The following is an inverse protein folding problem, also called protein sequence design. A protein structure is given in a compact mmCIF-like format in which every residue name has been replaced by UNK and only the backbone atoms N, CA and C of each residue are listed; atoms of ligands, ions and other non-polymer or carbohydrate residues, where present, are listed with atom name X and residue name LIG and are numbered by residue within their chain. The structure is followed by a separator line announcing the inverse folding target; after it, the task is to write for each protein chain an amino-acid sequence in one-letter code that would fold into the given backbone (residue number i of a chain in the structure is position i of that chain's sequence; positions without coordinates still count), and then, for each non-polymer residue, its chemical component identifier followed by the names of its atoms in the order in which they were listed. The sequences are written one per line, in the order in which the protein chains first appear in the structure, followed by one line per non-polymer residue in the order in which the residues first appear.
data_IF_530433377046
#
_entry.id   IF_530433377046
#
_cell.length_a   1.000
_cell.length_b   1.000
_cell.length_c   1.000
_cell.angle_alpha   90.00
_cell.angle_beta   90.00
_cell.angle_gamma   90.00
#
_symmetry.space_group_name_H-M   'P 1'
#
loop_
_entity.id
_entity.type
_entity.pdbx_description
1 polymer ?
#
# COMPACT_ATOMS: atom_id res chain seq x y z
N UNK A 1 -14.57 26.43 12.83
CA UNK A 1 -14.62 27.39 11.72
C UNK A 1 -12.66 27.54 11.61
N UNK A 2 -12.45 26.47 10.71
CA UNK A 2 -10.41 26.73 11.30
C UNK A 2 -10.29 27.57 9.60
N UNK A 3 -9.47 28.76 10.04
CA UNK A 3 -9.26 29.44 9.03
C UNK A 3 -7.64 28.93 8.53
N UNK A 4 -8.09 28.59 7.03
CA UNK A 4 -6.91 28.27 5.91
C UNK A 4 -6.13 29.52 5.69
N UNK A 5 -4.92 29.15 6.18
CA UNK A 5 -3.35 29.98 6.28
C UNK A 5 -3.08 29.51 4.45
N UNK A 6 -3.28 30.19 3.76
CA UNK A 6 -2.42 29.52 2.43
C UNK A 6 -0.87 29.99 2.61
N UNK A 7 -0.27 29.09 2.02
CA UNK A 7 0.81 29.91 1.67
C UNK A 7 1.02 28.73 0.07
N UNK A 8 1.43 30.31 -0.61
CA UNK A 8 1.36 30.10 -2.43
C UNK A 8 2.07 29.62 -3.07
N UNK A 9 3.15 28.92 -2.65
CA UNK A 9 4.07 27.93 -3.59
C UNK A 9 3.54 27.45 -5.13
N UNK A 10 4.08 28.39 -5.70
CA UNK A 10 3.90 27.80 -7.13
C UNK A 10 3.34 25.97 -6.99
N UNK A 11 2.79 25.41 -7.46
CA UNK A 11 2.26 24.10 -7.57
C UNK A 11 3.22 23.43 -8.76
N UNK A 12 4.62 22.67 -9.01
CA UNK A 12 4.85 22.23 -9.61
C UNK A 12 3.52 21.72 -10.95
N UNK A 13 3.56 22.15 -12.30
CA UNK A 13 2.78 21.69 -13.43
C UNK A 13 3.55 20.42 -14.11
N UNK A 14 3.35 19.26 -14.48
CA UNK A 14 3.36 18.33 -15.46
C UNK A 14 3.06 18.34 -16.38
N UNK A 15 3.80 17.86 -17.71
CA UNK A 15 3.63 17.81 -18.95
C UNK A 15 3.23 15.91 -18.38
N UNK A 16 1.71 15.87 -19.07
CA UNK A 16 1.53 14.86 -19.16
C UNK A 16 1.05 14.16 -20.98
N UNK A 17 1.04 12.96 -21.26
CA UNK A 17 0.81 12.50 -22.60
C UNK A 17 -0.20 11.89 -22.41
N UNK A 18 -1.43 11.99 -23.03
CA UNK A 18 -2.62 11.34 -23.09
C UNK A 18 -2.49 9.84 -23.89
N UNK A 19 -3.31 8.96 -24.04
CA UNK A 19 -3.26 7.93 -24.65
C UNK A 19 -2.99 8.02 -26.07
N UNK A 20 -3.70 9.21 -26.47
CA UNK A 20 -3.62 9.93 -28.10
C UNK A 20 -3.22 10.76 -28.34
N UNK A 21 -1.56 10.85 -27.61
CA UNK A 21 -0.27 11.58 -27.57
C UNK A 21 -0.34 12.59 -27.50
N UNK A 22 -1.62 13.52 -27.20
CA UNK A 22 -1.56 14.81 -26.94
C UNK A 22 -0.79 15.05 -25.32
N UNK A 23 0.08 16.11 -26.15
CA UNK A 23 0.46 16.42 -24.58
C UNK A 23 -0.40 17.35 -23.71
N UNK A 24 -0.69 17.46 -22.52
CA UNK A 24 -1.30 18.56 -21.39
C UNK A 24 -0.41 18.90 -20.57
N UNK A 25 -0.73 20.55 -19.83
CA UNK A 25 0.01 20.68 -19.12
C UNK A 25 -0.78 20.46 -17.61
N UNK A 26 -0.57 19.78 -16.37
CA UNK A 26 -1.75 19.55 -15.49
C UNK A 26 -1.02 19.60 -13.96
N UNK A 27 -1.78 20.36 -13.59
CA UNK A 27 -1.16 20.37 -11.93
C UNK A 27 -1.52 19.43 -10.95
N UNK A 28 -1.10 19.50 -9.52
CA UNK A 28 -0.97 18.13 -8.67
C UNK A 28 -2.61 18.77 -7.82
N UNK A 29 -3.62 17.93 -7.67
CA UNK A 29 -4.44 18.41 -6.82
C UNK A 29 -4.53 18.57 -5.66
N UNK A 30 -4.88 19.13 -4.23
CA UNK A 30 -4.36 19.16 -2.93
C UNK A 30 -4.23 18.17 -2.52
N UNK A 31 -4.55 16.57 -2.55
CA UNK A 31 -4.66 15.24 -2.03
C UNK A 31 -2.94 14.55 -2.81
N UNK A 32 -2.55 15.37 -3.79
CA UNK A 32 -1.79 14.86 -4.13
C UNK A 32 -0.12 15.07 -3.72
N UNK A 33 0.44 14.26 -3.32
CA UNK A 33 2.02 14.80 -2.82
C UNK A 33 2.89 15.23 -4.05
N UNK A 34 4.39 15.67 -4.24
CA UNK A 34 5.15 16.01 -5.22
C UNK A 34 5.73 14.53 -5.40
N UNK A 35 6.22 13.72 -4.15
CA UNK A 35 6.48 12.47 -4.24
C UNK A 35 6.50 11.06 -5.10
N UNK A 36 4.81 11.39 -4.48
CA UNK A 36 3.89 10.23 -5.46
C UNK A 36 4.38 10.64 -6.93
N UNK A 37 4.19 12.14 -7.53
CA UNK A 37 4.79 11.97 -8.91
C UNK A 37 6.14 11.65 -9.28
N UNK A 38 6.71 11.64 -8.38
CA UNK A 38 7.95 10.93 -8.94
C UNK A 38 8.55 9.90 -9.61
N UNK A 39 7.67 8.87 -8.32
CA UNK A 39 7.15 7.31 -8.49
C UNK A 39 6.78 7.25 -9.71
N UNK A 40 5.65 7.84 -10.09
CA UNK A 40 4.73 8.20 -11.24
C UNK A 40 5.60 7.38 -12.35
N UNK A 41 6.68 8.82 -12.40
CA UNK A 41 7.57 9.08 -13.65
C UNK A 41 8.61 7.89 -13.78
N UNK A 42 9.03 7.67 -12.65
CA UNK A 42 10.35 6.31 -12.86
C UNK A 42 9.36 5.13 -13.05
N UNK A 43 8.35 5.13 -12.58
CA UNK A 43 8.05 3.53 -13.12
C UNK A 43 6.95 3.60 -14.44
N UNK A 44 6.59 5.15 -14.97
CA UNK A 44 6.09 5.16 -16.03
C UNK A 44 4.41 4.47 -15.76
N UNK A 45 3.93 4.84 -14.55
CA UNK A 45 2.56 4.70 -14.44
C UNK A 45 1.42 5.47 -15.21
N UNK A 46 0.46 4.76 -15.67
CA UNK A 46 -0.51 5.94 -15.88
C UNK A 46 -1.22 6.62 -14.67
N UNK A 47 -1.97 7.52 -15.27
CA UNK A 47 -2.18 8.89 -14.09
C UNK A 47 -3.85 9.35 -14.66
N UNK A 48 -4.77 9.54 -13.69
CA UNK A 48 -6.14 9.67 -13.52
C UNK A 48 -5.87 11.62 -13.57
N UNK A 49 -6.59 11.56 -14.89
CA UNK A 49 -6.43 13.41 -15.00
C UNK A 49 -7.87 13.71 -14.62
N UNK A 50 -8.37 14.80 -14.08
CA UNK A 50 -9.76 15.76 -14.59
C UNK A 50 -9.35 16.75 -14.96
N UNK A 51 -10.65 17.43 -15.31
CA UNK A 51 -10.95 19.16 -15.39
C UNK A 51 -10.77 19.97 -14.15
N UNK A 52 -10.45 20.74 -13.91
CA UNK A 52 -9.82 21.58 -12.96
C UNK A 52 -10.89 23.02 -13.12
N UNK A 53 -11.47 24.09 -12.12
CA UNK A 53 -12.12 25.17 -12.28
C UNK A 53 -10.79 25.73 -12.84
N UNK A 54 -10.70 26.51 -13.57
CA UNK A 54 -9.87 27.11 -14.39
C UNK A 54 -9.52 28.05 -12.89
N UNK A 55 -7.58 28.16 -12.61
CA UNK A 55 -7.43 28.77 -11.72
C UNK A 55 -6.27 28.76 -11.06
N UNK A 56 -5.87 27.06 -11.03
CA UNK A 56 -5.00 26.36 -10.10
C UNK A 56 -3.68 26.57 -11.17
N UNK A 57 -2.76 26.80 -10.64
CA UNK A 57 -1.23 26.99 -10.98
C UNK A 57 -1.45 27.59 -12.82
N UNK A 58 -2.43 27.82 -13.84
CA UNK A 58 -2.18 27.88 -14.88
C UNK A 58 -2.97 26.73 -15.75
N UNK A 59 -2.80 25.60 -15.04
CA UNK A 59 -3.33 24.01 -15.75
C UNK A 59 -4.93 24.21 -15.96
N UNK A 60 -5.30 23.79 -16.72
CA UNK A 60 -6.97 23.38 -16.89
C UNK A 60 -7.30 22.49 -15.89
N UNK A 61 -6.20 21.10 -16.36
CA UNK A 61 -6.44 20.03 -15.71
C UNK A 61 -5.35 19.74 -14.24
N UNK A 62 -6.29 18.73 -13.79
CA UNK A 62 -5.44 18.17 -12.52
C UNK A 62 -5.23 17.12 -12.26
N UNK A 63 -4.32 16.50 -11.75
CA UNK A 63 -3.68 15.18 -11.67
C UNK A 63 -4.69 14.35 -9.86
N UNK A 64 -5.31 13.84 -9.89
CA UNK A 64 -5.70 12.84 -8.93
C UNK A 64 -5.26 11.93 -8.52
N UNK A 65 -4.13 11.07 -9.51
CA UNK A 65 -3.39 10.65 -8.56
C UNK A 65 -2.94 8.94 -9.86
N UNK A 66 -2.48 7.76 -9.59
CA UNK A 66 -2.63 7.07 -10.37
C UNK A 66 -3.58 5.99 -10.83
N UNK A 67 -3.41 5.49 -12.34
CA UNK A 67 -4.67 5.01 -12.42
C UNK A 67 -4.46 3.64 -11.91
N UNK A 68 -5.05 3.13 -11.08
CA UNK A 68 -5.16 1.10 -10.63
C UNK A 68 -5.89 0.84 -11.29
N UNK A 69 -5.14 -0.61 -12.49
CA UNK A 69 -5.80 -1.44 -13.18
C UNK A 69 -5.95 -2.34 -12.41
N UNK A 70 -5.26 -2.82 -11.12
CA UNK A 70 -5.29 -4.37 -10.64
C UNK A 70 -5.79 -3.89 -9.56
N UNK A 71 -6.68 -4.91 -8.60
CA UNK A 71 -7.55 -4.53 -7.63
C UNK A 71 -6.14 -5.01 -6.64
N UNK A 72 -5.51 -3.49 -6.31
CA UNK A 72 -4.97 -3.22 -4.51
C UNK A 72 -5.54 -3.64 -3.71
N UNK A 73 -5.19 -4.24 -2.77
CA UNK A 73 -5.93 -4.53 -1.71
C UNK A 73 -6.09 -3.28 -0.69
N UNK A 74 -7.11 -2.46 -0.75
CA UNK A 74 -7.64 -1.27 -0.33
C UNK A 74 -8.00 -1.45 1.51
N UNK A 75 -7.70 -0.68 2.48
CA UNK A 75 -8.53 -1.12 3.41
C UNK A 75 -10.19 -0.36 3.30
N UNK A 76 -11.04 -0.77 4.00
CA UNK A 76 -12.44 -0.78 4.03
C UNK A 76 -12.74 0.64 5.03
N UNK A 77 -14.11 1.05 4.92
CA UNK A 77 -14.37 2.72 5.45
C UNK A 77 -13.90 2.76 6.73
N UNK A 78 -13.69 1.39 8.14
CA UNK A 78 -13.28 1.20 9.36
C UNK A 78 -12.02 0.89 9.36
N UNK A 79 -10.92 0.96 8.08
CA UNK A 79 -9.53 0.92 8.17
C UNK A 79 -9.17 -0.59 8.32
N UNK A 80 -9.82 -1.66 7.79
CA UNK A 80 -10.07 -2.83 7.76
C UNK A 80 -9.21 -3.55 6.35
N UNK A 81 -8.40 -4.03 6.40
CA UNK A 81 -7.91 -4.95 5.19
C UNK A 81 -8.51 -6.33 5.11
N UNK A 82 -9.11 -6.80 4.55
CA UNK A 82 -9.26 -8.54 4.46
C UNK A 82 -9.06 -8.58 3.18
N UNK A 83 -8.19 -9.98 3.25
CA UNK A 83 -8.05 -10.79 2.52
C UNK A 83 -8.73 -12.24 2.30
N UNK A 84 -9.76 -12.50 1.58
CA UNK A 84 -10.62 -13.42 1.67
C UNK A 84 -10.79 -14.70 0.04
N UNK A 85 -10.19 -15.94 0.14
CA UNK A 85 -10.46 -16.42 -1.18
C UNK A 85 -10.19 -18.17 -0.34
N UNK A 86 -10.42 -18.87 -1.56
CA UNK A 86 -10.69 -20.23 -1.41
C UNK A 86 -8.92 -20.88 -1.04
N UNK A 87 -8.09 -19.92 -1.64
CA UNK A 87 -6.46 -20.01 -1.49
C UNK A 87 -5.70 -18.98 -1.68
N UNK A 88 -4.94 -18.65 -0.31
CA UNK A 88 -4.45 -17.51 -0.35
C UNK A 88 -2.95 -17.51 0.03
N UNK A 89 -2.11 -17.12 -1.21
CA UNK A 89 -0.49 -17.79 -1.06
C UNK A 89 -0.15 -16.22 -1.07
N UNK A 90 1.17 -15.85 0.27
CA UNK A 90 1.93 -14.56 0.25
C UNK A 90 3.40 -14.91 0.16
N UNK A 91 4.03 -14.08 -0.75
CA UNK A 91 5.49 -14.99 -1.11
C UNK A 91 6.06 -13.69 -0.92
N UNK A 92 6.90 -13.12 0.20
CA UNK A 92 8.01 -12.63 0.32
C UNK A 92 9.63 -12.95 -0.42
N UNK A 93 10.64 -11.75 -0.41
CA UNK A 93 11.76 -12.32 -1.04
C UNK A 93 12.54 -12.41 0.46
N UNK A 94 12.64 -11.83 1.09
CA UNK A 94 13.46 -11.25 1.91
C UNK A 94 12.75 -11.82 3.73
N UNK A 95 11.68 -10.77 4.17
CA UNK A 95 10.80 -11.25 5.04
C UNK A 95 9.78 -11.16 4.72
N UNK A 96 8.68 -11.93 5.45
CA UNK A 96 6.92 -11.77 6.01
C UNK A 96 7.43 -11.41 7.46
N UNK A 97 6.81 -10.05 7.72
CA UNK A 97 6.72 -9.43 8.89
C UNK A 97 4.75 -8.98 9.45
N UNK A 98 4.37 -9.04 10.13
CA UNK A 98 3.14 -8.82 11.04
C UNK A 98 3.42 -8.14 12.37
N UNK A 99 2.93 -7.37 12.34
CA UNK A 99 3.24 -6.22 13.44
C UNK A 99 1.97 -5.65 14.37
N UNK A 100 1.72 -5.85 15.23
CA UNK A 100 0.86 -4.94 15.99
C UNK A 100 1.62 -4.05 16.75
N UNK A 101 0.94 -2.86 18.22
CA UNK A 101 1.76 -2.57 19.48
C UNK A 101 1.70 -3.70 20.72
N UNK A 102 2.84 -4.02 20.52
CA UNK A 102 3.19 -5.14 21.77
C UNK A 102 3.32 -6.49 21.18
N UNK A 103 3.24 -6.56 19.63
CA UNK A 103 3.56 -8.04 19.72
C UNK A 103 3.95 -8.00 18.04
N UNK A 104 4.54 -9.19 17.35
CA UNK A 104 5.43 -9.42 16.32
C UNK A 104 5.16 -10.77 15.83
N UNK A 105 4.93 -11.15 14.81
CA UNK A 105 5.00 -12.14 13.79
C UNK A 105 6.44 -11.88 12.60
N UNK A 106 7.44 -12.73 12.17
CA UNK A 106 8.88 -12.35 11.33
C UNK A 106 8.63 -14.17 10.87
N UNK A 107 8.73 -14.21 9.44
CA UNK A 107 9.17 -15.01 8.99
C UNK A 107 10.50 -15.03 8.02
N UNK A 108 11.79 -15.10 8.53
CA UNK A 108 13.24 -14.68 7.93
C UNK A 108 13.29 -15.74 6.91
N UNK A 109 14.51 -15.25 5.86
CA UNK A 109 15.18 -16.04 4.78
C UNK A 109 15.93 -16.91 6.05
N UNK A 110 15.61 -18.51 5.29
CA UNK A 110 16.35 -19.74 6.24
C UNK A 110 15.11 -20.70 6.92
N UNK A 111 14.17 -19.74 7.18
CA UNK A 111 13.19 -20.49 8.13
C UNK A 111 12.81 -20.44 9.30
N UNK A 112 13.90 -19.59 9.63
CA UNK A 112 13.42 -19.03 11.04
C UNK A 112 11.93 -18.27 11.56
N UNK A 113 11.66 -18.47 12.34
CA UNK A 113 10.53 -17.54 12.83
C UNK A 113 10.28 -17.21 13.74
N UNK A 114 9.77 -15.95 14.19
CA UNK A 114 10.03 -15.58 15.10
C UNK A 114 8.28 -15.08 15.54
N UNK A 115 8.41 -15.16 16.98
CA UNK A 115 7.08 -14.88 17.60
C UNK A 115 7.26 -13.66 19.21
N UNK A 116 7.01 -12.85 19.31
CA UNK A 116 7.36 -11.90 20.36
C UNK A 116 5.92 -11.08 20.60
N UNK A 117 5.81 -10.81 22.06
CA UNK A 117 4.56 -10.39 22.55
C UNK A 117 4.41 -10.69 24.45
N UNK A 118 3.35 -10.09 24.79
CA UNK A 118 3.51 -10.35 26.72
C UNK A 118 2.77 -11.74 26.78
N UNK A 119 2.02 -12.30 25.74
CA UNK A 119 1.23 -13.37 26.20
C UNK A 119 1.07 -14.61 24.68
N UNK A 120 1.73 -15.72 24.68
CA UNK A 120 1.07 -16.48 23.76
C UNK A 120 0.77 -17.43 24.45
N UNK A 121 -0.47 -17.55 23.96
CA UNK A 121 -1.60 -18.93 23.68
C UNK A 121 -1.44 -19.43 22.61
N UNK A 122 -1.18 -20.86 22.67
CA UNK A 122 -1.11 -22.32 21.87
C UNK A 122 -1.55 -22.78 22.09
N UNK A 123 -3.27 -23.32 21.47
CA UNK A 123 -3.94 -24.46 21.61
C UNK A 123 -3.40 -25.98 21.59
N UNK A 124 -2.96 -26.22 22.70
CA UNK A 124 -2.36 -27.78 22.57
C UNK A 124 -3.09 -29.08 22.18
N UNK A 125 -4.40 -28.90 21.60
CA UNK A 125 -5.18 -29.90 21.27
C UNK A 125 -4.82 -30.64 20.15
N UNK A 126 -4.11 -29.81 19.19
CA UNK A 126 -3.14 -29.90 17.73
C UNK A 126 -2.09 -30.70 17.74
N UNK A 127 -1.12 -30.35 19.06
CA UNK A 127 0.18 -30.62 18.96
C UNK A 127 0.72 -32.41 19.70
N UNK A 128 -0.35 -32.97 20.05
CA UNK A 128 -0.36 -34.12 20.81
C UNK A 128 0.12 -35.18 19.51
N UNK A 129 -0.43 -34.78 18.48
CA UNK A 129 -0.38 -35.95 17.40
C UNK A 129 1.23 -35.81 16.67
N UNK A 130 2.01 -34.81 16.74
CA UNK A 130 3.51 -34.67 16.15
C UNK A 130 4.21 -35.62 17.03
N UNK A 131 4.18 -35.78 18.35
CA UNK A 131 4.78 -36.75 19.32
C UNK A 131 4.54 -38.13 19.34
N UNK A 132 3.70 -38.52 18.88
CA UNK A 132 2.97 -39.81 19.36
C UNK A 132 3.62 -40.76 18.12
N UNK A 133 4.48 -40.49 16.90
CA UNK A 133 5.03 -41.26 16.04
C UNK A 133 6.46 -41.41 16.00
N UNK A 134 7.24 -41.31 17.05
CA UNK A 134 8.23 -41.41 17.61
C UNK A 134 9.10 -41.94 18.94
N UNK A 135 8.54 -42.63 19.24
CA UNK A 135 8.75 -43.48 19.99
C UNK A 135 8.66 -45.26 19.68
N UNK A 136 9.62 -45.47 19.30
CA UNK A 136 9.37 -47.23 19.49
C UNK A 136 10.65 -47.52 20.92
N UNK A 137 10.13 -48.04 21.74
CA UNK A 137 10.81 -48.53 22.77
C UNK A 137 11.85 -49.90 22.57
N UNK A 138 12.91 -50.15 23.30
CA UNK A 138 13.40 -51.91 23.34
C UNK A 138 12.59 -52.78 23.98
#
# INVERSE_FOLDING_TARGET
MAVARGDGEPRPTYQVRTSGGRRLLAALDPGVSPAFMDECMREGRTVVLADAPAGVGGASVAILGALQTASAPAPDAHGTLALEGRHVRVRARETLELEVPGSSFRIEPGGAVRLEGDRLVIDMAALVRIFSARVELP
#
